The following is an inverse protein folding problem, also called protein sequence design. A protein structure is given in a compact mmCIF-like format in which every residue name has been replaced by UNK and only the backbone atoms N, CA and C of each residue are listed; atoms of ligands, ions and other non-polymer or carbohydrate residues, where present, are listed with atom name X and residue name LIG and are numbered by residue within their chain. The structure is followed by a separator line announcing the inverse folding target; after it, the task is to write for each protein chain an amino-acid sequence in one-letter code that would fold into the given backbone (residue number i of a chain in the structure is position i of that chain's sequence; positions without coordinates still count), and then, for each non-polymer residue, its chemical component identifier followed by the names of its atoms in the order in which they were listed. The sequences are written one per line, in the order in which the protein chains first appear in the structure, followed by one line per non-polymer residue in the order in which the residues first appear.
data_IF_611038899861
#
_entry.id   IF_611038899861
#
_cell.length_a   1.000
_cell.length_b   1.000
_cell.length_c   1.000
_cell.angle_alpha   90.00
_cell.angle_beta   90.00
_cell.angle_gamma   90.00
#
_symmetry.space_group_name_H-M   'P 1'
#
loop_
_entity.id
_entity.type
_entity.pdbx_description
1 polymer ?
#
# COMPACT_ATOMS: atom_id res chain seq x y z
N UNK A 1 4.25 8.93 2.44
CA UNK A 1 2.57 8.55 2.95
C UNK A 1 2.20 9.82 4.17
N UNK A 2 1.44 10.38 3.49
CA UNK A 2 0.83 11.25 4.61
C UNK A 2 -0.61 10.64 5.32
N UNK A 3 -0.74 9.44 6.03
CA UNK A 3 -1.05 9.56 7.04
C UNK A 3 -2.90 8.48 6.53
N UNK A 4 -2.92 8.96 5.48
CA UNK A 4 -4.36 8.84 4.82
C UNK A 4 -4.23 8.06 3.27
N UNK A 5 -4.58 6.80 3.56
CA UNK A 5 -5.09 6.16 2.61
C UNK A 5 -6.21 6.59 1.34
N UNK A 6 -6.12 6.73 0.02
CA UNK A 6 -6.74 7.67 -0.78
C UNK A 6 -5.95 7.34 -1.93
N UNK A 7 -6.67 8.06 -3.28
CA UNK A 7 -6.33 7.98 -4.45
C UNK A 7 -4.88 7.71 -4.98
N UNK A 8 -4.41 8.86 -3.81
CA UNK A 8 -2.33 9.33 -4.92
C UNK A 8 -1.81 8.30 -3.94
N UNK A 9 -2.29 7.27 -3.45
CA UNK A 9 -0.93 6.05 -3.31
C UNK A 9 -1.57 5.63 -4.13
N UNK A 10 -2.60 4.69 -4.59
CA UNK A 10 -2.75 3.94 -6.50
C UNK A 10 -2.00 4.96 -7.70
N UNK A 11 -1.74 6.22 -7.31
CA UNK A 11 -1.63 6.48 -8.61
C UNK A 11 0.41 7.05 -8.50
N UNK A 12 0.81 6.83 -7.17
CA UNK A 12 1.88 6.96 -6.48
C UNK A 12 2.74 5.29 -7.39
N UNK A 13 2.11 3.98 -6.70
CA UNK A 13 2.28 2.90 -7.29
C UNK A 13 2.34 2.79 -8.48
N UNK A 14 1.43 3.49 -9.05
CA UNK A 14 1.56 3.03 -10.50
C UNK A 14 2.61 3.86 -11.63
N UNK A 15 2.96 4.96 -11.05
CA UNK A 15 3.74 6.01 -11.46
C UNK A 15 5.24 5.09 -11.45
N UNK A 16 5.27 4.31 -9.83
CA UNK A 16 6.42 3.54 -9.84
C UNK A 16 6.94 2.77 -10.22
N UNK A 17 5.99 1.86 -10.62
CA UNK A 17 5.57 0.48 -11.84
C UNK A 17 5.82 0.70 -13.05
N UNK A 18 5.26 1.97 -13.65
CA UNK A 18 5.06 1.77 -15.20
C UNK A 18 5.74 3.22 -15.88
N UNK A 19 6.09 4.35 -14.65
CA UNK A 19 6.12 5.66 -15.10
C UNK A 19 8.09 6.10 -14.81
N UNK A 20 8.67 5.22 -14.17
CA UNK A 20 9.85 5.70 -13.65
C UNK A 20 9.76 6.52 -12.53
N UNK A 21 8.83 6.36 -11.65
CA UNK A 21 8.68 7.23 -10.76
C UNK A 21 9.38 6.92 -9.21
N UNK A 22 9.50 7.46 -8.65
CA UNK A 22 10.40 7.49 -7.44
C UNK A 22 9.97 6.30 -6.52
N UNK A 23 11.31 5.43 -5.90
CA UNK A 23 10.11 3.93 -5.32
C UNK A 23 10.14 5.01 -3.54
N UNK A 24 9.27 3.90 -3.50
CA UNK A 24 8.50 3.73 -2.15
C UNK A 24 9.44 3.79 -1.20
N UNK A 25 10.32 4.76 0.14
CA UNK A 25 10.71 4.40 0.68
C UNK A 25 10.15 3.23 2.21
N UNK A 26 8.98 3.01 2.14
CA UNK A 26 8.00 2.08 2.59
C UNK A 26 7.67 0.93 1.46
N UNK A 27 7.88 -0.12 1.17
CA UNK A 27 7.87 -1.08 -0.05
C UNK A 27 6.42 -1.95 0.91
N UNK A 28 6.38 -2.23 1.88
CA UNK A 28 4.97 -3.23 2.84
C UNK A 28 3.67 -2.28 2.70
N UNK A 29 3.97 -0.45 2.34
CA UNK A 29 2.69 0.55 2.30
C UNK A 29 2.05 0.23 0.91
N UNK A 30 3.33 -0.27 0.00
CA UNK A 30 2.77 -0.48 -1.40
C UNK A 30 2.24 -2.29 -1.81
N UNK A 31 1.92 -2.99 -0.89
CA UNK A 31 1.74 -4.04 -0.87
C UNK A 31 0.20 -4.32 -0.54
N UNK A 32 -0.88 -3.58 -1.32
CA UNK A 32 -2.37 -3.07 -0.86
C UNK A 32 -2.93 -4.33 -0.84
N UNK A 33 -2.62 -5.37 -1.60
CA UNK A 33 -3.35 -7.13 -0.96
C UNK A 33 -2.37 -7.85 -0.08
N UNK A 34 -1.25 -7.54 0.46
CA UNK A 34 -0.72 -8.50 1.28
C UNK A 34 -0.27 -9.91 1.26
N UNK A 35 0.42 -9.45 -0.09
CA UNK A 35 1.00 -10.89 -0.86
C UNK A 35 2.56 -10.86 -0.94
N UNK A 36 2.89 -10.12 -0.55
CA UNK A 36 4.56 -10.01 -0.29
C UNK A 36 5.26 -9.29 -2.28
N UNK A 37 4.57 -8.60 -2.63
CA UNK A 37 4.80 -8.55 -4.12
C UNK A 37 4.46 -7.07 -4.53
N UNK A 38 5.07 -6.21 -4.79
CA UNK A 38 4.56 -5.05 -5.20
C UNK A 38 4.57 -4.70 -6.42
N UNK A 39 3.38 -5.22 -7.23
CA UNK A 39 2.60 -5.02 -8.43
C UNK A 39 1.36 -4.33 -8.78
N UNK A 40 0.98 -4.65 -9.98
CA UNK A 40 -0.58 -3.99 -10.47
C UNK A 40 -1.78 -4.40 -9.75
N UNK A 41 -1.48 -5.38 -9.03
CA UNK A 41 -3.02 -6.44 -8.08
C UNK A 41 -2.72 -5.44 -7.19
N UNK A 42 -1.89 -5.27 -6.55
CA UNK A 42 -2.02 -4.18 -5.38
C UNK A 42 -2.22 -2.90 -5.62
N UNK A 43 -2.76 -1.96 -6.82
CA UNK A 43 -3.46 -0.72 -7.23
C UNK A 43 -4.72 -1.32 -7.58
N UNK A 44 -4.83 -2.22 -7.97
CA UNK A 44 -6.18 -2.76 -8.50
C UNK A 44 -6.81 -2.68 -7.25
N UNK A 45 -6.30 -3.41 -5.83
CA UNK A 45 -6.84 -3.93 -4.58
C UNK A 45 -7.76 -2.42 -4.32
N UNK A 46 -6.26 -1.68 -4.07
CA UNK A 46 -6.48 0.08 -3.73
C UNK A 46 -7.95 0.76 -4.31
N UNK A 47 -7.76 0.65 -5.36
CA UNK A 47 -9.10 1.34 -5.98
C UNK A 47 -10.52 0.58 -5.98
N UNK A 48 -10.45 -0.62 -5.60
CA UNK A 48 -11.88 -1.50 -5.41
C UNK A 48 -11.73 -1.27 -4.04
N UNK A 49 -11.30 -1.34 -3.06
CA UNK A 49 -11.30 -0.80 -1.63
C UNK A 49 -12.26 1.01 -1.35
N UNK A 50 -11.84 2.05 -2.52
CA UNK A 50 -11.76 3.44 -2.84
C UNK A 50 -13.23 3.26 -3.28
N UNK A 51 -13.69 2.64 -4.26
CA UNK A 51 -14.51 3.04 -5.08
C UNK A 51 -15.44 2.03 -5.53
N UNK A 52 -14.98 0.30 -5.01
CA UNK A 52 -15.91 -0.84 -5.41
C UNK A 52 -16.45 -1.48 -4.53
N UNK A 53 -16.10 -0.73 -3.53
CA UNK A 53 -16.98 -1.26 -1.84
C UNK A 53 -16.16 -2.74 -1.78
N UNK A 54 -15.04 -3.55 -2.47
CA UNK A 54 -13.89 -4.60 -1.86
C UNK A 54 -14.01 -4.77 -0.35
N UNK A 55 -14.39 -3.82 0.83
CA UNK A 55 -13.95 -4.20 1.98
C UNK A 55 -12.49 -3.52 2.13
N UNK A 56 -12.54 -3.70 3.40
CA UNK A 56 -10.98 -2.97 4.09
C UNK A 56 -9.89 -3.48 3.19
N UNK A 57 -8.45 -2.57 3.45
CA UNK A 57 -7.33 -3.80 3.24
C UNK A 57 -6.95 -4.61 4.79
N UNK A 58 -6.12 -5.53 4.37
CA UNK A 58 -5.66 -6.52 4.60
C UNK A 58 -5.35 -5.40 5.72
N UNK A 59 -5.01 -6.24 7.31
CA UNK A 59 -3.89 -5.85 8.31
C UNK A 59 -2.63 -5.12 7.60
N UNK A 60 -1.83 -3.93 8.28
CA UNK A 60 -2.37 -3.52 9.36
C UNK A 60 -3.89 -2.34 8.92
N UNK A 61 -3.88 -2.07 7.36
CA UNK A 61 -4.55 -2.14 6.79
C UNK A 61 -4.81 -0.36 6.82
N UNK A 62 -5.51 0.29 6.15
CA UNK A 62 -5.33 1.96 5.95
C UNK A 62 -6.14 2.50 7.37
N UNK A 63 -6.34 2.00 8.13
CA UNK A 63 -6.82 2.76 9.17
C UNK A 63 -6.28 3.08 11.06
N UNK A 64 -5.31 1.77 10.39
CA UNK A 64 -4.06 1.68 11.68
C UNK A 64 -2.73 1.55 11.33
N UNK A 65 -2.14 2.71 12.00
CA UNK A 65 -0.56 2.70 12.10
C UNK A 65 0.35 1.64 12.58
N UNK A 66 0.68 1.20 12.29
CA UNK A 66 0.95 -0.45 13.30
C UNK A 66 2.51 -1.17 12.16
N UNK A 67 3.14 -2.06 12.85
CA UNK A 67 3.66 -3.44 12.19
C UNK A 67 3.50 -3.94 11.66
N UNK A 68 2.96 -4.37 10.19
CA UNK A 68 2.56 -5.61 9.98
C UNK A 68 2.31 -6.75 10.45
N UNK A 69 1.28 -7.39 11.21
CA UNK A 69 1.53 -8.56 11.66
C UNK A 69 1.03 -9.63 10.42
N UNK A 70 1.30 -9.76 9.51
CA UNK A 70 1.69 -10.64 8.93
C UNK A 70 3.41 -10.62 8.65
N UNK A 71 4.05 -11.65 8.33
CA UNK A 71 5.15 -11.95 8.56
C UNK A 71 5.84 -12.16 6.98
N UNK A 72 6.16 -11.05 6.54
CA UNK A 72 6.45 -11.04 4.40
C UNK A 72 8.07 -9.94 4.82
N UNK A 73 8.79 -10.23 3.45
CA UNK A 73 9.98 -9.71 3.46
C UNK A 73 9.85 -8.21 3.35
N UNK A 74 8.82 -7.55 3.08
CA UNK A 74 8.64 -6.10 3.12
C UNK A 74 8.59 -5.50 4.39
N UNK A 75 10.00 -4.61 4.95
CA UNK A 75 10.27 -4.11 6.00
C UNK A 75 9.58 -2.49 5.61
N UNK A 76 9.20 -1.94 6.47
CA UNK A 76 9.23 -0.50 6.43
C UNK A 76 9.44 0.13 8.07
N UNK A 77 9.81 1.14 7.98
CA UNK A 77 10.03 2.15 9.34
C UNK A 77 8.68 2.33 9.86
N UNK A 78 8.25 1.91 11.20
CA UNK A 78 6.98 1.58 11.80
C UNK A 78 6.59 3.17 12.01
N UNK A 79 7.05 4.14 12.04
CA UNK A 79 6.75 5.36 11.94
C UNK A 79 6.36 5.92 10.46
N UNK A 80 6.57 5.41 9.03
CA UNK A 80 6.43 5.49 7.62
C UNK A 80 5.52 4.37 6.99
N UNK A 81 5.09 3.37 7.79
CA UNK A 81 4.44 2.61 7.71
C UNK A 81 2.46 3.13 7.43
N UNK A 82 2.22 3.93 7.34
CA UNK A 82 1.07 4.72 7.37
C UNK A 82 0.67 5.12 6.47
N UNK A 83 -0.05 4.28 4.99
CA UNK A 83 -0.76 4.85 3.74
C UNK A 83 -1.23 6.40 4.69
#
# INVERSE_FOLDING_TARGET
WDNSFNIADCVFLLATLFSGGPQSDCPDACDMNDDGSNNIADAITGLATLFSGAGPLPDPGSNACGLDPTDDAQACDPTSACL
#
